data_IF_581361008245
#
_entry.id   IF_581361008245
#
_cell.length_a   1.000
_cell.length_b   1.000
_cell.length_c   1.000
_cell.angle_alpha   90.00
_cell.angle_beta   90.00
_cell.angle_gamma   90.00
#
_symmetry.space_group_name_H-M   'P 1'
#
loop_
_entity.id
_entity.type
_entity.pdbx_description
1 polymer ?
#
# COMPACT_ATOMS: atom_id res chain seq x y z
N UNK A 1 5.02 10.52 24.66
CA UNK A 1 3.68 10.33 22.89
C UNK A 1 2.77 9.58 23.91
N UNK A 2 1.52 10.33 23.38
CA UNK A 2 0.23 9.42 24.02
C UNK A 2 -0.14 8.35 23.22
N UNK A 3 -0.98 7.59 23.80
CA UNK A 3 -1.27 5.86 22.65
C UNK A 3 -2.12 6.46 21.35
N UNK A 4 -2.92 7.35 22.37
CA UNK A 4 -3.85 7.64 21.09
C UNK A 4 -3.29 8.15 19.73
N UNK A 5 -2.41 9.17 20.02
CA UNK A 5 -2.00 9.39 18.08
C UNK A 5 -1.23 8.30 17.29
N UNK A 6 -0.69 7.30 17.99
CA UNK A 6 -0.30 6.37 17.15
C UNK A 6 -1.10 5.42 16.34
N UNK A 7 -2.33 5.36 17.12
CA UNK A 7 -3.73 4.37 16.87
C UNK A 7 -4.74 5.23 15.54
N UNK A 8 -4.63 6.35 15.64
CA UNK A 8 -5.20 7.51 14.66
C UNK A 8 -4.23 7.12 13.09
N UNK A 9 -3.06 7.42 13.48
CA UNK A 9 -1.99 7.16 11.96
C UNK A 9 -2.33 5.84 11.51
N UNK A 10 -2.28 4.75 12.49
CA UNK A 10 -1.99 3.36 11.87
C UNK A 10 -3.70 3.62 11.13
N UNK A 11 -4.92 3.77 11.61
CA UNK A 11 -5.87 3.85 11.11
C UNK A 11 -5.94 4.58 10.07
N UNK A 12 -5.42 5.77 9.63
CA UNK A 12 -5.40 6.69 8.96
C UNK A 12 -4.40 6.45 7.38
N UNK A 13 -3.53 5.66 7.71
CA UNK A 13 -2.70 4.83 6.61
C UNK A 13 -3.96 3.77 6.59
N UNK A 14 -4.13 2.83 6.91
CA UNK A 14 -4.85 1.44 6.71
C UNK A 14 -6.20 1.56 6.13
N UNK A 15 -7.00 3.08 6.22
CA UNK A 15 -7.95 3.71 5.53
C UNK A 15 -7.31 4.38 3.66
N UNK A 16 -6.50 4.88 3.93
CA UNK A 16 -5.77 5.82 2.84
C UNK A 16 -5.32 4.51 1.57
N UNK A 17 -4.63 3.35 2.23
CA UNK A 17 -4.08 1.89 1.44
C UNK A 17 -5.09 1.56 1.01
N UNK A 18 -6.67 1.60 2.16
CA UNK A 18 -7.33 0.80 1.45
C UNK A 18 -8.12 1.83 -0.23
N UNK A 19 -7.89 2.63 -0.08
CA UNK A 19 -8.78 3.82 -0.93
C UNK A 19 -7.91 3.77 -2.04
N UNK A 20 -6.67 3.65 -1.44
CA UNK A 20 -5.64 3.90 -3.07
C UNK A 20 -5.88 2.53 -3.89
N UNK A 21 -6.05 1.20 -2.91
CA UNK A 21 -6.33 -0.20 -3.97
C UNK A 21 -7.72 -0.55 -3.93
N UNK A 22 -8.93 0.55 -4.23
CA UNK A 22 -10.16 0.42 -4.69
C UNK A 22 -10.20 0.55 -6.19
N UNK A 23 -11.25 -0.47 -6.50
CA UNK A 23 -11.33 -0.10 -8.26
C UNK A 23 -11.99 1.30 -8.93
N UNK A 24 -12.81 2.04 -7.83
CA UNK A 24 -14.16 2.86 -7.46
C UNK A 24 -13.67 4.40 -7.20
N UNK A 25 -12.18 4.64 -7.05
CA UNK A 25 -11.48 5.41 -7.23
C UNK A 25 -11.32 5.91 -8.10
N UNK A 26 -11.44 7.86 -8.82
CA UNK A 26 -11.04 8.60 -9.87
C UNK A 26 -9.37 8.78 -9.91
N UNK A 27 -8.60 9.38 -10.61
CA UNK A 27 -6.97 9.33 -10.78
C UNK A 27 -6.99 10.46 -9.67
N UNK A 28 -7.82 11.68 -9.57
CA UNK A 28 -7.07 13.01 -8.72
C UNK A 28 -7.39 12.68 -7.12
N UNK A 29 -8.76 11.65 -7.18
CA UNK A 29 -8.74 10.92 -5.80
C UNK A 29 -7.35 10.37 -5.42
N UNK A 30 -6.89 9.58 -6.35
CA UNK A 30 -5.68 8.42 -6.05
C UNK A 30 -4.07 9.25 -6.03
N UNK A 31 -4.26 10.63 -6.45
CA UNK A 31 -3.13 10.87 -6.85
C UNK A 31 -3.48 11.78 -5.16
N UNK A 32 -4.35 12.13 -4.54
CA UNK A 32 -4.55 13.55 -3.03
C UNK A 32 -3.94 11.93 -2.05
N UNK A 33 -4.59 11.08 -2.46
CA UNK A 33 -4.65 9.61 -0.96
C UNK A 33 -3.09 9.27 -1.52
N UNK A 34 -2.20 9.03 -2.51
CA UNK A 34 -1.19 8.83 -2.66
C UNK A 34 0.07 10.50 -1.93
N UNK A 35 -0.49 10.68 -1.92
CA UNK A 35 0.40 11.96 -1.88
C UNK A 35 0.04 12.47 -0.34
N UNK A 36 -0.77 12.24 0.55
CA UNK A 36 -1.24 12.26 2.02
C UNK A 36 -0.30 11.12 2.47
N UNK A 37 -0.75 10.02 1.70
CA UNK A 37 0.58 8.74 2.28
C UNK A 37 1.82 9.27 2.45
N UNK A 38 2.23 10.33 1.69
CA UNK A 38 3.54 10.46 1.82
C UNK A 38 4.10 11.54 2.63
N UNK A 39 3.01 12.28 3.10
CA UNK A 39 3.11 13.30 3.97
C UNK A 39 2.73 12.55 5.66
N UNK A 40 2.05 11.54 5.36
CA UNK A 40 2.01 11.17 6.92
C UNK A 40 3.09 9.86 7.40
N UNK A 41 3.70 9.70 6.36
CA UNK A 41 4.87 8.17 6.51
C UNK A 41 6.03 8.80 6.64
N UNK A 42 6.47 9.48 8.27
CA UNK A 42 7.43 9.65 8.84
C UNK A 42 8.68 8.67 9.14
N UNK A 43 8.08 7.64 9.72
CA UNK A 43 9.09 7.11 9.97
C UNK A 43 9.29 5.69 9.71
N UNK A 44 10.21 4.71 9.36
CA UNK A 44 10.50 2.97 9.06
C UNK A 44 9.38 2.07 9.17
N UNK A 45 8.76 2.03 9.96
CA UNK A 45 7.54 1.30 10.81
C UNK A 45 6.48 1.23 9.77
N UNK A 46 5.94 2.08 9.43
CA UNK A 46 4.85 3.02 8.98
C UNK A 46 4.54 2.63 7.47
N UNK A 47 5.89 2.88 6.79
CA UNK A 47 6.77 2.99 5.65
C UNK A 47 6.77 1.19 5.03
N UNK A 48 7.12 0.46 6.06
CA UNK A 48 7.50 -1.24 5.80
C UNK A 48 6.04 -1.37 5.66
N UNK A 49 5.19 -1.07 6.67
CA UNK A 49 3.72 -1.77 6.40
C UNK A 49 3.21 -1.54 5.39
N UNK A 50 3.03 -0.20 4.67
CA UNK A 50 2.80 0.64 3.45
C UNK A 50 3.21 -0.85 2.50
N UNK A 51 4.33 -0.24 2.40
CA UNK A 51 5.46 -1.99 1.32
C UNK A 51 5.00 -2.65 1.35
N UNK A 52 4.97 -3.66 2.35
CA UNK A 52 3.83 -4.95 1.97
C UNK A 52 2.73 -4.64 1.98
N UNK A 53 1.75 -3.89 2.36
CA UNK A 53 -0.10 -3.94 1.81
C UNK A 53 0.10 -3.83 0.28
N UNK A 54 0.59 -2.72 -0.35
CA UNK A 54 1.02 -2.16 -1.79
C UNK A 54 2.08 -4.08 -2.03
N UNK A 55 2.79 -4.67 -2.03
CA UNK A 55 3.79 -5.34 -2.62
C UNK A 55 2.42 -6.44 -3.56
N UNK A 56 1.48 -6.82 -2.81
CA UNK A 56 1.01 -7.51 -3.10
C UNK A 56 -0.40 -7.50 -4.49
N UNK A 57 -0.32 -5.91 -4.35
CA UNK A 57 -1.22 -5.28 -5.62
C UNK A 57 -0.94 -5.29 -7.24
N UNK A 58 -1.60 -6.25 -7.74
CA UNK A 58 -1.07 -6.82 -8.85
C UNK A 58 -0.88 -5.54 -9.92
N UNK A 59 -1.97 -4.63 -9.70
CA UNK A 59 -2.11 -2.84 -10.92
C UNK A 59 -1.99 -2.20 -10.27
N UNK A 60 -0.52 -2.31 -9.16
CA UNK A 60 0.06 -0.70 -9.29
C UNK A 60 0.20 0.20 -10.40
N UNK A 61 -1.30 1.63 -10.28
CA UNK A 61 -0.78 2.36 -11.34
C UNK A 61 -0.15 3.64 -10.79
N UNK A 62 0.21 4.34 -11.36
CA UNK A 62 1.50 5.58 -11.72
C UNK A 62 1.34 5.96 -10.03
N UNK A 63 -0.18 5.98 -9.35
CA UNK A 63 0.17 6.46 -7.80
C UNK A 63 0.68 5.82 -6.69
N UNK A 64 0.08 4.57 -6.89
CA UNK A 64 0.82 3.38 -6.11
C UNK A 64 2.34 3.04 -6.59
N UNK A 65 3.43 3.40 -7.43
CA UNK A 65 4.18 3.87 -7.49
C UNK A 65 4.86 4.34 -7.10
N UNK A 66 4.39 5.85 -7.17
CA UNK A 66 5.06 6.81 -6.37
C UNK A 66 5.01 6.88 -4.39
N UNK A 67 4.08 6.39 -4.15
CA UNK A 67 3.98 6.01 -2.57
C UNK A 67 5.16 4.85 -2.36
N UNK A 68 5.49 4.00 -3.14
CA UNK A 68 6.27 2.84 -2.99
C UNK A 68 7.65 3.40 -3.44
N UNK A 69 7.78 4.27 -4.16
CA UNK A 69 9.48 4.80 -4.53
C UNK A 69 9.36 6.10 -3.28
N UNK A 70 8.56 6.48 -2.80
CA UNK A 70 8.91 7.64 -1.62
C UNK A 70 9.20 6.78 -0.63
N UNK A 71 8.55 5.16 -0.47
CA UNK A 71 9.16 4.62 0.70
C UNK A 71 11.01 4.28 0.50
N UNK A 72 10.97 3.60 -0.34
CA UNK A 72 12.23 3.24 -0.96
C UNK A 72 13.21 4.02 -0.87
N UNK A 73 13.00 5.79 -1.22
CA UNK A 73 13.97 6.64 -0.94
C UNK A 73 14.71 6.82 0.40
N UNK A 74 13.29 6.74 1.49
CA UNK A 74 13.44 6.95 3.12
C UNK A 74 13.75 5.34 4.28
N UNK A 75 13.87 4.46 2.98
CA UNK A 75 13.88 3.39 4.02
C UNK A 75 15.48 2.43 3.93
N UNK A 76 16.18 1.83 4.73
CA UNK A 76 17.31 0.83 4.31
C UNK A 76 17.00 -0.08 3.29
N UNK A 77 17.53 -0.02 2.35
CA UNK A 77 17.40 -1.28 1.10
C UNK A 77 16.76 -2.31 1.76
N UNK A 78 17.67 -3.60 2.81
CA UNK A 78 17.33 -4.22 3.58
C UNK A 78 15.56 -4.64 3.49
N UNK A 79 15.69 -3.67 4.61
CA UNK A 79 14.19 -3.89 5.03
C UNK A 79 13.04 -3.28 4.13
N UNK A 80 12.91 -2.74 3.46
CA UNK A 80 12.29 -2.64 1.66
C UNK A 80 12.12 -4.01 1.06
N UNK A 81 12.91 -4.52 0.60
CA UNK A 81 13.46 -5.76 0.03
C UNK A 81 12.89 -6.80 1.01
N UNK A 82 13.15 -6.91 2.07
CA UNK A 82 12.41 -7.98 3.09
C UNK A 82 10.51 -7.62 2.84
N UNK A 83 10.18 -6.50 2.98
CA UNK A 83 8.89 -5.85 2.91
C UNK A 83 7.61 -6.31 1.45
N UNK A 84 8.56 -5.77 0.82
CA UNK A 84 8.31 -6.14 -0.61
C UNK A 84 8.46 -7.42 -1.32
N UNK A 85 9.19 -8.35 -0.52
CA UNK A 85 9.35 -10.16 -0.82
C UNK A 85 8.16 -10.87 0.02
N UNK A 86 8.16 -10.64 1.39
CA UNK A 86 7.64 -10.94 2.40
C UNK A 86 6.09 -11.48 2.18
N UNK A 87 5.54 -11.19 1.06
CA UNK A 87 3.98 -11.30 0.79
C UNK A 87 3.76 -13.26 0.69
N UNK A 88 2.96 -13.67 1.27
CA UNK A 88 2.41 -14.57 1.78
C UNK A 88 2.33 -15.26 0.57
N UNK A 89 2.35 -16.43 -0.31
CA UNK A 89 2.16 -17.08 -1.58
C UNK A 89 0.76 -17.55 -0.89
N UNK A 90 -0.36 -17.38 0.03
CA UNK A 90 -1.48 -17.73 0.05
C UNK A 90 -2.02 -16.50 0.21
N UNK A 91 -1.98 -15.04 0.26
CA UNK A 91 -1.86 -13.99 -0.12
C UNK A 91 -1.94 -13.68 -1.78
N UNK A 92 -0.92 -13.77 -2.12
CA UNK A 92 -0.96 -13.69 -3.86
C UNK A 92 -2.04 -14.99 -4.41
N UNK A 93 -1.88 -15.86 -4.03
CA UNK A 93 -2.76 -17.42 -5.11
C UNK A 93 -4.41 -16.51 -4.60
N UNK A 94 -4.77 -16.46 -3.38
CA UNK A 94 -6.19 -15.77 -2.90
C UNK A 94 -6.56 -14.72 -4.46
N UNK A 95 -5.61 -13.89 -4.37
CA UNK A 95 -6.00 -12.26 -5.33
C UNK A 95 -5.66 -13.01 -6.59
N UNK A 96 -4.37 -13.92 -7.47
CA UNK A 96 -4.78 -14.73 -8.61
C UNK A 96 -6.07 -15.29 -8.88
N UNK A 97 -6.88 -16.32 -7.56
CA UNK A 97 -7.59 -16.79 -7.70
C UNK A 97 -8.61 -15.44 -8.09
N UNK A 98 -9.24 -14.84 -7.33
CA UNK A 98 -9.85 -13.78 -7.79
C UNK A 98 -9.74 -13.18 -8.96
N UNK A 99 -8.80 -13.10 -9.42
CA UNK A 99 -8.51 -12.20 -10.93
C UNK A 99 -9.64 -13.59 -12.15
N UNK A 100 -8.80 -14.58 -11.58
CA UNK A 100 -9.48 -15.77 -12.77
C UNK A 100 -11.06 -16.08 -12.81
N UNK A 101 -11.61 -15.59 -11.47
CA UNK A 101 -12.85 -15.83 -11.57
C UNK A 101 -13.95 -14.25 -12.12
N UNK A 102 -13.31 -13.28 -11.75
CA UNK A 102 -13.61 -12.34 -12.08
C UNK A 102 -13.34 -11.92 -13.86
N UNK A 103 -12.47 -12.36 -14.09
CA UNK A 103 -12.32 -12.29 -15.82
C UNK A 103 -12.92 -13.28 -16.55
N UNK A 104 -13.66 -14.03 -16.25
CA UNK A 104 -14.86 -15.06 -16.83
C UNK A 104 -15.68 -15.04 -16.90
N UNK A 105 -16.56 -13.74 -16.16
CA UNK A 105 -17.65 -13.07 -16.42
C UNK A 105 -17.86 -11.75 -17.33
N UNK A 106 -17.67 -12.20 -18.82
CA UNK A 106 -18.00 -11.28 -19.77
C UNK A 106 -18.60 -12.55 -20.64
#
# INVERSE_FOLDING_TARGET
>A
MEPVTLTAVVTAIAALVHLLQSNHVDDDTRWQVAKSLGEILQDNKHRIEVVKALSGYWRLDYHCYNVIWNCAQNLPYPDFYQAWHQHNIATRAKQSLKKILFTRRI
#
